data_IF_343608267755
#
_entry.id   IF_343608267755
#
_cell.length_a   1.000
_cell.length_b   1.000
_cell.length_c   1.000
_cell.angle_alpha   90.00
_cell.angle_beta   90.00
_cell.angle_gamma   90.00
#
_symmetry.space_group_name_H-M   'P 1'
#
loop_
_entity.id
_entity.type
_entity.pdbx_description
1 polymer ?
#
# COMPACT_ATOMS: atom_id res chain seq x y z
N UNK A 1 -14.73 -10.13 -2.21
CA UNK A 1 -13.62 -10.74 -0.77
C UNK A 1 -12.35 -9.97 -0.43
N UNK A 2 -11.79 -9.27 0.43
CA UNK A 2 -12.68 -8.46 1.28
C UNK A 2 -12.71 -6.63 1.34
N UNK A 3 -13.82 -6.70 0.95
CA UNK A 3 -14.60 -5.65 1.02
C UNK A 3 -16.16 -5.15 1.41
N UNK A 4 -16.35 -5.47 2.97
CA UNK A 4 -17.13 -5.17 4.10
C UNK A 4 -16.68 -3.77 4.34
N UNK A 5 -17.51 -2.65 3.67
CA UNK A 5 -17.31 -1.17 3.21
C UNK A 5 -18.04 -0.56 4.58
N UNK A 6 -18.55 -1.32 5.75
CA UNK A 6 -18.89 -0.77 7.17
C UNK A 6 -17.87 -1.50 8.62
N UNK A 7 -16.82 -2.38 8.18
CA UNK A 7 -15.90 -2.54 8.28
C UNK A 7 -15.48 -1.21 9.36
N UNK A 8 -15.31 -1.07 10.65
CA UNK A 8 -14.29 0.09 11.52
C UNK A 8 -12.44 -0.31 11.20
N UNK A 9 -12.03 0.83 11.50
CA UNK A 9 -10.72 -0.05 11.20
C UNK A 9 -10.45 -0.86 12.76
N UNK A 10 -9.62 -1.76 12.27
CA UNK A 10 -8.94 -2.71 12.85
C UNK A 10 -10.34 -3.97 12.91
N UNK A 11 -11.25 -4.39 11.53
CA UNK A 11 -11.99 -5.39 11.15
C UNK A 11 -11.66 -6.83 11.41
N UNK A 12 -12.70 -7.75 11.78
CA UNK A 12 -12.26 -9.13 11.65
C UNK A 12 -12.40 -9.68 10.45
N UNK A 13 -12.70 -9.18 9.57
CA UNK A 13 -13.90 -9.75 8.16
C UNK A 13 -13.42 -11.00 7.72
N UNK A 14 -11.84 -10.90 7.44
CA UNK A 14 -11.07 -11.79 6.86
C UNK A 14 -10.03 -12.94 7.55
N UNK A 15 -10.09 -12.28 9.20
CA UNK A 15 -9.44 -12.67 10.00
C UNK A 15 -10.20 -13.53 11.21
N UNK A 16 -9.23 -14.93 11.89
CA UNK A 16 -10.36 -15.72 12.54
C UNK A 16 -10.61 -14.70 14.13
N UNK A 17 -11.26 -15.03 15.12
CA UNK A 17 -11.61 -14.44 16.20
C UNK A 17 -11.15 -14.54 16.98
N UNK A 18 -10.61 -12.86 17.20
CA UNK A 18 -9.57 -12.61 18.24
C UNK A 18 -8.64 -12.18 17.49
N UNK A 19 -8.42 -11.99 16.26
CA UNK A 19 -7.94 -11.23 15.12
C UNK A 19 -8.48 -9.95 14.29
N UNK A 20 -7.54 -9.41 14.03
CA UNK A 20 -7.90 -8.32 12.75
C UNK A 20 -7.06 -8.24 11.71
N UNK A 21 -7.06 -7.57 10.83
CA UNK A 21 -6.75 -6.76 9.46
C UNK A 21 -5.55 -5.25 10.27
N UNK A 22 -4.19 -5.61 10.60
CA UNK A 22 -4.10 -4.67 11.18
C UNK A 22 -4.09 -3.25 10.31
N UNK A 23 -4.55 -2.16 10.92
CA UNK A 23 -4.37 -0.51 10.76
C UNK A 23 -2.95 -0.39 10.35
N UNK A 24 -2.85 0.99 9.79
CA UNK A 24 -1.89 1.29 9.36
C UNK A 24 -1.13 2.06 10.45
N UNK A 25 -1.64 2.56 11.68
CA UNK A 25 -0.76 2.99 12.79
C UNK A 25 -0.16 1.87 13.19
N UNK A 26 -0.99 0.46 13.62
CA UNK A 26 -0.16 -0.90 13.83
C UNK A 26 0.80 -1.08 13.05
N UNK A 27 0.63 -1.16 11.81
CA UNK A 27 1.96 -1.06 11.62
C UNK A 27 3.00 0.00 11.48
N UNK A 28 2.91 0.96 12.12
CA UNK A 28 3.88 2.21 12.62
C UNK A 28 4.17 2.04 13.69
N UNK A 29 3.49 1.24 14.89
CA UNK A 29 3.89 0.81 15.98
C UNK A 29 4.73 -0.30 16.10
N UNK A 30 4.67 -0.99 14.94
CA UNK A 30 5.67 -2.19 14.65
C UNK A 30 6.88 -2.08 14.36
N UNK A 31 6.96 -0.55 13.37
CA UNK A 31 8.06 -0.32 13.43
C UNK A 31 8.99 0.71 14.81
N UNK A 32 7.62 1.72 15.24
CA UNK A 32 8.07 2.16 16.89
C UNK A 32 9.11 1.31 17.95
N UNK A 33 8.46 0.07 18.03
CA UNK A 33 9.22 -0.89 18.74
C UNK A 33 10.62 -1.20 18.27
N UNK A 34 10.96 -1.15 17.23
CA UNK A 34 12.24 -1.17 16.46
C UNK A 34 13.02 -0.06 16.26
N UNK A 35 12.38 1.02 17.42
CA UNK A 35 12.67 2.71 17.42
C UNK A 35 13.19 3.20 16.21
N UNK A 36 12.23 2.90 15.40
CA UNK A 36 12.16 3.68 13.96
C UNK A 36 10.53 4.44 14.18
N UNK A 37 11.10 5.58 13.39
CA UNK A 37 9.86 6.43 13.65
C UNK A 37 8.98 6.69 12.00
N UNK A 38 7.98 6.73 11.81
CA UNK A 38 7.22 6.48 10.78
C UNK A 38 6.23 7.85 10.32
N UNK A 39 6.34 8.56 9.63
CA UNK A 39 5.66 9.73 9.12
C UNK A 39 5.71 10.14 7.80
N UNK A 40 5.28 11.33 7.32
CA UNK A 40 4.23 11.74 6.12
C UNK A 40 6.15 12.02 5.05
N UNK A 41 7.43 12.44 6.16
CA UNK A 41 8.84 12.56 5.70
C UNK A 41 9.32 11.71 5.93
N UNK A 42 9.44 10.64 7.15
CA UNK A 42 9.88 9.30 6.92
C UNK A 42 8.95 7.96 6.47
N UNK A 43 8.41 8.14 5.41
CA UNK A 43 7.60 6.95 5.02
C UNK A 43 7.88 5.89 4.51
N UNK A 44 9.50 5.79 4.27
CA UNK A 44 9.90 4.55 3.85
C UNK A 44 11.45 4.50 4.83
N UNK A 45 11.04 3.14 5.41
CA UNK A 45 11.75 2.46 6.45
C UNK A 45 12.55 1.47 6.28
N UNK A 46 13.70 1.04 7.29
CA UNK A 46 14.42 -0.06 7.10
C UNK A 46 13.99 -1.53 8.05
N UNK A 47 13.84 -2.28 6.95
CA UNK A 47 12.65 -3.49 7.48
C UNK A 47 13.48 -4.64 7.79
N UNK A 48 14.63 -4.92 7.78
CA UNK A 48 15.55 -6.15 7.76
C UNK A 48 14.99 -7.16 8.90
N UNK A 49 14.30 -6.36 9.78
CA UNK A 49 14.11 -6.87 11.35
C UNK A 49 12.42 -7.79 10.91
N UNK A 50 11.91 -7.43 9.84
CA UNK A 50 10.74 -8.28 9.70
C UNK A 50 10.59 -8.77 8.03
N UNK A 51 11.73 -8.97 7.92
CA UNK A 51 12.27 -9.61 6.37
C UNK A 51 12.54 -10.88 6.70
N UNK A 52 11.77 -12.14 5.95
CA UNK A 52 12.22 -13.29 6.18
C UNK A 52 13.37 -14.15 5.82
N UNK A 53 14.03 -14.87 6.55
CA UNK A 53 14.88 -15.41 6.46
C UNK A 53 15.80 -15.88 5.15
N UNK A 54 14.74 -16.25 4.76
CA UNK A 54 14.76 -17.55 3.31
C UNK A 54 14.77 -16.89 1.76
N UNK A 55 15.57 -16.78 1.34
CA UNK A 55 16.23 -16.51 0.04
C UNK A 55 14.81 -16.23 -0.69
N UNK A 56 13.61 -15.82 -0.94
CA UNK A 56 12.79 -15.97 -1.78
C UNK A 56 12.56 -14.18 -2.27
N UNK A 57 13.20 -13.47 -1.96
CA UNK A 57 13.51 -12.47 -2.23
C UNK A 57 14.55 -12.48 -3.67
N UNK A 58 14.36 -12.90 -4.41
CA UNK A 58 15.08 -12.79 -5.89
C UNK A 58 15.34 -12.47 -6.92
N UNK A 59 14.83 -11.06 -7.00
CA UNK A 59 14.93 -9.83 -7.62
C UNK A 59 16.16 -9.07 -7.41
N UNK A 60 16.79 -9.22 -8.83
CA UNK A 60 17.84 -8.78 -8.87
C UNK A 60 19.37 -8.73 -8.13
N UNK A 61 20.28 -10.29 -8.88
CA UNK A 61 21.70 -9.56 -8.52
C UNK A 61 22.71 -10.29 -7.49
N UNK A 62 21.81 -9.83 -6.17
CA UNK A 62 22.47 -10.80 -4.97
C UNK A 62 21.43 -10.68 -4.00
N UNK A 63 21.19 -12.22 -3.78
CA UNK A 63 20.54 -12.63 -3.31
C UNK A 63 20.82 -13.19 -1.67
N UNK A 64 22.09 -12.73 -1.08
CA UNK A 64 22.45 -13.15 0.07
C UNK A 64 22.00 -11.70 0.70
N UNK A 65 22.19 -10.02 -0.19
CA UNK A 65 22.31 -9.06 0.69
C UNK A 65 20.93 -8.83 0.53
N UNK A 66 19.37 -10.00 0.20
CA UNK A 66 18.66 -9.81 0.32
C UNK A 66 17.73 -10.56 1.62
N UNK A 67 18.68 -10.97 2.40
CA UNK A 67 18.46 -11.80 3.49
C UNK A 67 18.14 -10.94 4.89
N UNK A 68 16.21 -11.04 5.27
CA UNK A 68 16.32 -10.35 6.00
C UNK A 68 16.92 -11.52 7.66
N UNK A 69 16.71 -10.65 8.54
CA UNK A 69 16.94 -11.35 9.70
C UNK A 69 16.13 -11.74 10.73
N UNK A 70 15.00 -11.16 10.28
CA UNK A 70 13.64 -11.70 10.91
C UNK A 70 13.61 -11.74 12.29
N UNK A 71 14.32 -10.58 13.33
CA UNK A 71 14.41 -11.03 14.60
C UNK A 71 13.07 -10.79 15.46
N UNK A 72 12.03 -9.81 14.88
CA UNK A 72 10.85 -10.39 15.08
C UNK A 72 9.67 -11.65 15.14
N UNK A 73 10.31 -11.95 14.22
CA UNK A 73 9.21 -13.68 13.70
C UNK A 73 8.27 -12.66 12.74
N UNK A 74 7.98 -12.10 12.17
CA UNK A 74 7.19 -11.72 11.48
C UNK A 74 7.13 -12.09 9.46
N UNK A 75 8.79 -12.86 9.30
CA UNK A 75 8.79 -13.04 8.02
C UNK A 75 8.15 -13.09 6.96
N UNK A 76 7.99 -11.58 6.55
CA UNK A 76 8.08 -10.97 5.64
C UNK A 76 8.62 -11.76 4.37
N UNK A 77 7.16 -11.68 3.05
CA UNK A 77 7.31 -12.63 1.81
C UNK A 77 6.99 -11.89 0.63
N UNK A 78 7.89 -12.07 -0.58
CA UNK A 78 7.72 -11.40 -1.68
C UNK A 78 6.46 -12.47 -2.47
N UNK A 79 5.03 -12.27 -1.57
CA UNK A 79 4.04 -12.74 -2.48
C UNK A 79 4.07 -11.86 -3.49
N UNK A 80 4.11 -10.30 -4.38
CA UNK A 80 3.48 -9.91 -5.25
C UNK A 80 2.43 -9.35 -4.88
N UNK A 81 1.63 -9.09 -5.97
CA UNK A 81 0.06 -8.87 -5.58
C UNK A 81 -0.42 -8.71 -7.15
N UNK A 82 -1.94 -8.21 -7.40
CA UNK A 82 -2.77 -8.54 -8.45
C UNK A 82 -2.55 -6.72 -8.96
N UNK A 83 -2.64 -6.13 -9.70
CA UNK A 83 -2.69 -5.00 -10.14
C UNK A 83 -3.42 -4.29 -11.34
N UNK A 84 -4.05 -3.22 -10.94
CA UNK A 84 -4.85 -2.73 -12.27
C UNK A 84 -4.80 -1.32 -12.90
N UNK A 85 -4.66 -1.31 -14.18
CA UNK A 85 -4.43 0.25 -14.62
C UNK A 85 -5.80 0.37 -16.08
N UNK A 86 -6.89 1.36 -15.83
CA UNK A 86 -7.16 1.72 -17.35
C UNK A 86 -6.60 1.88 -18.36
N UNK A 87 -5.41 2.58 -17.97
CA UNK A 87 -4.57 3.00 -18.95
C UNK A 87 -3.10 3.11 -19.04
N UNK A 88 -2.07 1.89 -19.57
CA UNK A 88 -0.72 1.74 -19.20
C UNK A 88 0.30 2.57 -18.97
N UNK A 89 1.72 2.30 -18.62
CA UNK A 89 2.86 3.63 -18.69
C UNK A 89 2.90 4.52 -18.14
N UNK A 90 2.38 4.87 -17.23
CA UNK A 90 2.25 5.95 -16.17
C UNK A 90 2.89 5.56 -14.45
N UNK A 91 4.01 6.53 -14.61
CA UNK A 91 4.81 6.76 -13.28
C UNK A 91 3.70 6.70 -11.81
N UNK A 92 3.23 6.01 -11.08
CA UNK A 92 2.99 6.43 -9.96
C UNK A 92 3.51 7.43 -8.74
N UNK A 93 2.78 7.65 -7.66
CA UNK A 93 3.81 8.24 -6.91
C UNK A 93 4.99 7.44 -5.80
N UNK A 94 4.65 6.16 -5.67
CA UNK A 94 5.33 4.81 -5.36
C UNK A 94 6.70 4.77 -6.70
N UNK A 95 7.06 5.78 -7.57
CA UNK A 95 7.98 5.25 -8.44
C UNK A 95 8.00 3.89 -9.04
N UNK A 96 6.87 3.77 -9.12
CA UNK A 96 6.19 2.29 -9.86
C UNK A 96 5.28 2.60 -11.38
N UNK A 97 5.80 1.86 -12.37
CA UNK A 97 4.82 1.81 -13.76
C UNK A 97 3.51 1.27 -13.19
N UNK A 98 2.12 2.14 -13.67
CA UNK A 98 1.13 1.78 -13.81
C UNK A 98 0.84 -0.05 -14.78
N UNK A 99 0.56 -1.03 -14.07
CA UNK A 99 0.49 -2.05 -14.79
C UNK A 99 -0.88 -3.14 -14.38
N UNK A 100 -1.10 -4.21 -15.63
CA UNK A 100 -2.11 -5.38 -15.25
C UNK A 100 -1.59 -6.37 -14.90
N UNK A 101 -2.45 -7.30 -14.24
CA UNK A 101 -1.81 -8.65 -13.62
C UNK A 101 -1.26 -9.03 -12.84
N UNK A 102 -0.59 -9.80 -11.95
CA UNK A 102 -0.03 -10.29 -11.25
C UNK A 102 1.23 -10.10 -11.36
N UNK A 103 2.16 -9.44 -10.69
CA UNK A 103 3.47 -8.96 -10.67
C UNK A 103 3.95 -8.78 -9.33
N UNK A 104 5.87 -8.49 -9.50
CA UNK A 104 6.27 -8.45 -8.61
C UNK A 104 6.80 -9.81 -7.46
N UNK A 105 6.33 -10.87 -7.69
CA UNK A 105 6.41 -12.01 -7.33
C UNK A 105 8.33 -12.26 -7.42
N UNK A 106 8.69 -12.31 -5.82
CA UNK A 106 10.04 -12.77 -5.48
C UNK A 106 10.51 -10.86 -5.35
N UNK A 107 9.94 -9.91 -5.53
CA UNK A 107 10.65 -8.59 -5.37
C UNK A 107 9.83 -7.67 -4.35
N UNK A 108 8.68 -7.96 -4.20
CA UNK A 108 8.30 -6.75 -3.46
C UNK A 108 7.38 -8.25 -2.78
N UNK A 109 6.78 -7.23 -1.42
CA UNK A 109 5.70 -8.10 -0.69
C UNK A 109 4.65 -6.78 -0.62
N UNK A 110 3.61 -7.14 -0.86
CA UNK A 110 2.45 -6.15 -0.71
C UNK A 110 1.32 -6.62 0.75
N UNK A 111 0.87 -5.55 1.57
CA UNK A 111 0.31 -5.75 2.74
C UNK A 111 -1.15 -5.10 2.40
N UNK A 112 -2.03 -5.13 2.41
CA UNK A 112 -3.17 -4.55 2.66
C UNK A 112 -3.25 -4.13 3.96
N UNK A 113 -3.88 -2.59 4.51
CA UNK A 113 -4.44 -2.39 6.09
C UNK A 113 -5.92 -2.14 6.22
N UNK A 114 -6.23 -2.11 7.40
CA UNK A 114 -7.77 -1.82 7.46
C UNK A 114 -7.64 -0.37 7.34
N UNK A 115 -6.53 0.24 7.36
CA UNK A 115 -6.94 1.56 7.17
C UNK A 115 -7.14 2.51 6.35
N UNK A 116 -8.03 3.75 5.81
CA UNK A 116 -8.24 4.40 4.46
C UNK A 116 -7.99 5.79 5.00
N UNK A 117 -7.57 6.26 4.28
CA UNK A 117 -7.41 8.30 4.18
C UNK A 117 -8.56 8.78 5.19
N UNK A 118 -7.49 9.78 5.53
CA UNK A 118 -8.78 10.72 6.89
C UNK A 118 -9.65 11.89 5.58
N UNK A 119 -10.10 12.39 6.69
CA UNK A 119 -11.17 13.59 5.95
C UNK A 119 -10.41 14.87 5.47
N UNK A 120 -9.84 14.76 4.75
CA UNK A 120 -9.48 16.00 3.59
C UNK A 120 -9.25 15.41 2.14
N UNK A 121 -9.40 16.25 1.22
CA UNK A 121 -9.65 16.02 -0.32
C UNK A 121 -8.25 15.29 -0.65
N UNK A 122 -8.02 13.68 -0.91
CA UNK A 122 -7.05 13.19 -1.64
C UNK A 122 -6.77 13.67 -2.81
N UNK A 123 -5.43 13.79 -3.04
CA UNK A 123 -5.04 14.56 -4.35
C UNK A 123 -5.24 13.27 -5.70
N UNK A 124 -5.78 13.82 -6.29
CA UNK A 124 -5.80 12.73 -7.79
C UNK A 124 -6.42 13.29 -8.89
N UNK A 125 -5.30 14.01 -9.38
CA UNK A 125 -5.39 15.00 -11.45
C UNK A 125 -6.43 14.55 -12.03
N UNK A 126 -7.78 14.10 -12.54
CA UNK A 126 -8.51 13.98 -13.43
C UNK A 126 -8.77 15.33 -13.85
N UNK A 127 -8.33 15.64 -15.11
CA UNK A 127 -8.42 16.28 -15.90
C UNK A 127 -9.07 18.08 -15.53
N UNK A 128 -7.63 18.57 -15.67
CA UNK A 128 -7.76 20.58 -15.37
C UNK A 128 -8.61 21.22 -14.61
N UNK A 129 -9.43 20.61 -14.48
CA UNK A 129 -10.07 21.58 -12.86
C UNK A 129 -11.54 21.06 -11.60
N UNK A 130 -11.67 19.09 -11.80
CA UNK A 130 -11.74 18.85 -10.86
C UNK A 130 -11.11 18.01 -9.57
N UNK A 131 -11.28 18.61 -8.33
CA UNK A 131 -10.68 17.52 -6.89
C UNK A 131 -11.78 16.40 -6.70
N UNK A 132 -11.33 15.15 -6.88
CA UNK A 132 -12.05 14.26 -6.26
C UNK A 132 -12.08 13.68 -5.19
N UNK A 133 -12.63 13.99 -4.17
CA UNK A 133 -12.65 13.28 -2.84
C UNK A 133 -13.07 11.43 -2.88
N UNK A 134 -12.17 10.86 -2.29
CA UNK A 134 -12.18 9.62 -2.36
C UNK A 134 -11.15 9.16 -1.07
N UNK A 135 -11.48 8.20 -0.20
CA UNK A 135 -11.22 7.20 0.19
C UNK A 135 -9.97 6.37 0.15
N UNK A 136 -9.15 6.95 0.12
CA UNK A 136 -8.02 5.59 -0.42
C UNK A 136 -7.56 4.52 0.50
N UNK A 137 -7.79 2.93 0.45
CA UNK A 137 -6.97 2.06 1.04
C UNK A 137 -5.36 2.61 1.45
N UNK A 138 -5.27 2.30 2.54
CA UNK A 138 -3.65 1.94 2.67
C UNK A 138 -2.98 0.71 2.49
N UNK A 139 -2.40 0.16 1.62
CA UNK A 139 -1.15 -0.94 2.12
C UNK A 139 0.35 -0.34 2.48
N UNK A 140 0.54 -1.24 3.14
CA UNK A 140 2.32 -1.38 3.34
C UNK A 140 2.89 -2.26 2.67
N UNK A 141 4.28 -2.01 2.04
CA UNK A 141 4.91 -2.55 0.73
C UNK A 141 6.45 -2.94 1.37
N UNK A 142 7.06 -3.96 1.07
CA UNK A 142 8.46 -4.18 1.34
C UNK A 142 8.82 -4.45 0.09
N UNK A 143 10.16 -3.45 -0.51
CA UNK A 143 11.00 -4.11 -1.43
C UNK A 143 12.22 -4.71 -1.35
N UNK A 144 12.74 -5.74 -2.51
CA UNK A 144 13.41 -6.72 -2.63
C UNK A 144 14.91 -6.04 -1.56
N UNK A 145 15.08 -4.66 -1.51
CA UNK A 145 16.17 -4.28 -0.63
C UNK A 145 15.45 -4.03 0.91
N UNK A 146 14.77 -4.35 1.46
CA UNK A 146 14.62 -4.67 2.20
C UNK A 146 13.66 -3.11 3.17
N UNK A 147 13.63 -2.29 1.97
CA UNK A 147 12.80 -0.86 2.46
C UNK A 147 11.30 -1.23 2.64
N UNK A 148 10.90 -0.56 3.15
CA UNK A 148 9.44 -0.61 3.90
C UNK A 148 8.29 0.80 3.55
N UNK A 149 7.87 0.59 2.60
CA UNK A 149 6.91 1.63 2.54
C UNK A 149 5.91 1.92 2.88
N UNK A 150 5.64 3.26 3.63
CA UNK A 150 3.91 3.48 4.09
C UNK A 150 3.51 4.13 3.33
N UNK A 151 1.96 3.80 3.29
CA UNK A 151 0.99 4.80 2.65
C UNK A 151 0.47 5.87 3.72
N UNK A 152 1.35 7.32 3.94
CA UNK A 152 0.36 8.36 5.16
C UNK A 152 0.22 9.01 4.55
N UNK A 153 -1.00 9.76 4.87
CA UNK A 153 -1.57 11.43 4.00
C UNK A 153 -0.58 12.05 4.17
N UNK A 154 -0.24 13.28 3.44
CA UNK A 154 0.64 14.06 3.43
C UNK A 154 -0.13 15.21 3.38
N UNK A 155 -0.51 16.37 4.03
CA UNK A 155 -1.38 17.76 3.78
C UNK A 155 -0.04 18.29 2.70
N UNK A 156 -0.78 18.76 1.27
CA UNK A 156 -0.13 19.23 0.55
C UNK A 156 -0.36 21.41 0.71
N UNK A 157 -1.77 20.81 1.00
CA UNK A 157 -2.28 22.52 1.38
C UNK A 157 -3.30 22.28 1.94
N UNK A 158 -4.47 23.22 2.85
CA UNK A 158 -5.11 22.97 3.33
C UNK A 158 -6.29 22.31 2.91
N UNK A 159 -6.82 22.93 1.88
CA UNK A 159 -7.49 22.26 0.84
C UNK A 159 -7.45 20.76 0.21
N UNK A 160 -6.09 20.44 0.25
CA UNK A 160 -6.23 18.53 -0.42
C UNK A 160 -4.55 18.35 0.10
N UNK A 161 -4.65 17.25 0.36
CA UNK A 161 -3.75 16.14 1.01
C UNK A 161 -3.53 15.05 -0.39
N UNK A 162 -2.07 14.20 -0.04
CA UNK A 162 -1.83 13.00 -1.31
C UNK A 162 -1.16 11.58 0.24
N UNK A 163 -1.05 11.26 -0.97
CA UNK A 163 -0.49 9.56 -0.60
C UNK A 163 0.29 9.53 -0.94
N UNK A 164 1.33 9.69 0.54
CA UNK A 164 3.25 9.03 0.06
C UNK A 164 3.24 7.64 -0.41
N UNK A 165 3.81 6.92 -1.30
CA UNK A 165 4.28 5.79 -1.62
C UNK A 165 3.50 5.23 -2.51
N UNK A 166 2.15 5.80 -3.05
CA UNK A 166 1.02 5.27 -3.38
C UNK A 166 0.92 4.47 -5.00
N UNK A 167 0.42 3.57 -5.11
CA UNK A 167 0.34 2.73 -6.46
C UNK A 167 -1.53 3.20 -6.88
N UNK A 168 -2.14 4.24 -6.23
CA UNK A 168 -3.08 4.78 -6.77
C UNK A 168 -3.52 5.38 -7.66
N UNK A 169 -2.25 6.89 -7.89
CA UNK A 169 -2.33 7.55 -8.13
C UNK A 169 -0.65 8.73 -8.59
N UNK A 170 -0.92 8.95 -9.49
CA UNK A 170 0.52 9.20 -10.13
C UNK A 170 0.50 10.90 -9.91
N UNK A 171 1.64 11.79 -10.58
CA UNK A 171 1.86 12.94 -10.39
C UNK A 171 1.13 14.04 -12.25
N UNK A 172 0.78 13.07 -12.96
CA UNK A 172 0.32 13.55 -14.12
C UNK A 172 -0.91 13.00 -14.60
N UNK A 173 -1.14 11.11 -14.31
CA UNK A 173 -2.48 11.03 -15.00
C UNK A 173 -3.70 9.87 -14.40
N UNK A 174 -4.65 9.89 -15.09
CA UNK A 174 -5.89 8.92 -14.75
C UNK A 174 -5.61 7.12 -14.90
N UNK A 175 -4.74 6.64 -14.41
CA UNK A 175 -4.46 5.24 -14.45
C UNK A 175 -5.47 3.91 -14.29
N UNK A 176 -5.87 4.36 -12.83
CA UNK A 176 -7.33 3.51 -12.29
C UNK A 176 -8.75 4.81 -13.11
N UNK A 177 -8.59 5.96 -13.41
CA UNK A 177 -9.72 6.21 -13.70
C UNK A 177 -9.70 5.77 -15.41
N UNK A 178 -11.22 5.99 -15.81
CA UNK A 178 -11.36 6.15 -17.06
C UNK A 178 -11.18 7.56 -17.64
N UNK A 179 -11.12 7.74 -19.08
CA UNK A 179 -10.80 8.95 -19.49
C UNK A 179 -11.99 9.93 -19.50
N UNK A 180 -13.36 9.48 -18.58
CA UNK A 180 -14.39 10.24 -18.05
C UNK A 180 -13.81 11.35 -16.84
N UNK A 181 -14.11 12.53 -16.70
CA UNK A 181 -14.26 12.86 -15.93
C UNK A 181 -15.02 12.66 -14.17
N UNK A 182 -16.00 12.01 -14.17
CA UNK A 182 -17.60 11.68 -13.73
C UNK A 182 -17.04 10.47 -12.65
N UNK A 183 -15.86 9.49 -12.41
CA UNK A 183 -16.24 8.26 -12.38
C UNK A 183 -15.47 7.90 -10.83
N UNK A 184 -15.68 8.86 -10.19
CA UNK A 184 -14.71 8.76 -8.56
C UNK A 184 -15.54 7.48 -7.86
N UNK A 185 -16.79 7.03 -8.03
CA UNK A 185 -17.59 5.98 -7.13
C UNK A 185 -16.73 4.70 -8.08
N UNK A 186 -16.09 4.52 -9.22
CA UNK A 186 -15.93 3.48 -9.78
C UNK A 186 -14.37 3.29 -9.90
N UNK A 187 -13.67 4.33 -9.67
CA UNK A 187 -12.47 4.37 -8.84
C UNK A 187 -11.90 3.07 -7.84
N UNK A 188 -12.45 3.57 -6.51
CA UNK A 188 -13.02 2.78 -5.70
C UNK A 188 -13.03 1.60 -6.00
N UNK A 189 -14.12 1.03 -6.58
CA UNK A 189 -14.50 0.07 -6.95
C UNK A 189 -13.74 -0.92 -7.70
N UNK A 190 -13.01 0.14 -8.33
CA UNK A 190 -12.01 -0.80 -9.48
C UNK A 190 -10.72 -0.98 -8.04
N UNK A 191 -10.21 -0.39 -7.69
CA UNK A 191 -9.11 -0.81 -6.23
C UNK A 191 -9.73 -2.05 -5.98
N UNK A 192 -10.95 -1.92 -5.09
CA UNK A 192 -11.40 -2.97 -4.73
C UNK A 192 -11.94 -4.15 -5.57
N UNK A 193 -11.94 -3.69 -6.32
CA UNK A 193 -12.55 -5.55 -7.56
C UNK A 193 -11.50 -5.95 -8.47
N UNK A 194 -10.13 -5.20 -8.59
CA UNK A 194 -9.12 -5.80 -9.14
C UNK A 194 -7.66 -5.71 -8.72
N UNK A 195 -7.33 -4.80 -7.58
CA UNK A 195 -6.34 -5.14 -6.77
C UNK A 195 -6.29 -6.02 -5.75
N UNK A 196 -5.24 -6.92 -5.33
CA UNK A 196 -4.97 -7.83 -4.65
C UNK A 196 -3.28 -7.67 -4.22
N UNK A 197 -3.22 -7.74 -2.78
CA UNK A 197 -2.53 -7.92 -1.78
C UNK A 197 -2.45 -9.04 -0.80
N UNK A 198 -1.48 -9.34 -0.11
CA UNK A 198 -1.69 -10.12 0.90
C UNK A 198 -2.46 -9.36 2.37
N UNK A 199 -2.93 -10.49 2.64
CA UNK A 199 -3.49 -10.24 3.79
C UNK A 199 -2.38 -10.74 5.22
N UNK A 200 -2.70 -9.92 6.41
CA UNK A 200 -1.72 -10.11 7.49
C UNK A 200 -2.47 -10.40 8.86
N UNK A 201 -3.25 -11.27 9.58
CA UNK A 201 -3.91 -10.97 10.28
C UNK A 201 -2.97 -10.70 12.05
N UNK A 202 -3.27 -9.93 13.03
CA UNK A 202 -2.94 -9.56 13.72
C UNK A 202 -3.74 -9.77 15.42
N UNK A 203 -3.33 -10.17 16.32
CA UNK A 203 -4.03 -10.84 17.29
C UNK A 203 -4.64 -9.14 18.35
N UNK A 204 -5.63 -9.55 19.06
CA UNK A 204 -6.31 -7.99 19.33
C UNK A 204 -5.90 -7.91 20.71
#
# INVERSE_FOLDING_TARGET
AATQNDAGAGVQGICPTGWHLPTNDEWIDLFATLGTTVDASNSVVDGKAIKGELNYWGGKTNPAANIGDNTIGFNAQPGGGLFYAYSGSYMTEAGIASRNGYNDIGERGWWWTSTTTGTLWSYWYSNSTGWSMQYMPYYVRMDEDGKVAFNINKIVNPSYASLTNTIFHSTVHHYILDNTSSNNGNALTRVRTNFYFSVRCVKD
#
